data_IF_612249751150
#
_entry.id   IF_612249751150
#
_cell.length_a   1.000
_cell.length_b   1.000
_cell.length_c   1.000
_cell.angle_alpha   90.00
_cell.angle_beta   90.00
_cell.angle_gamma   90.00
#
_symmetry.space_group_name_H-M   'P 1'
#
loop_
_entity.id
_entity.type
_entity.pdbx_description
1 polymer ?
#
# COMPACT_ATOMS: atom_id res chain seq x y z
N UNK A 1 -51.85 0.44 6.11
CA UNK A 1 -51.95 1.23 5.37
C UNK A 1 -50.62 1.67 5.45
N UNK A 2 -50.56 1.07 4.13
CA UNK A 2 -49.08 1.47 3.81
C UNK A 2 -48.72 2.78 3.38
N UNK A 3 -47.57 3.41 3.84
CA UNK A 3 -46.75 4.29 3.66
C UNK A 3 -45.44 3.92 2.50
N UNK A 4 -45.65 4.21 1.40
CA UNK A 4 -44.41 4.32 0.38
C UNK A 4 -43.56 5.01 0.68
N UNK A 5 -42.53 5.09 1.30
CA UNK A 5 -41.39 5.99 1.03
C UNK A 5 -40.68 6.08 -0.46
N UNK A 6 -41.42 6.85 -1.48
CA UNK A 6 -40.98 7.08 -2.45
C UNK A 6 -39.27 7.74 -2.10
N UNK A 7 -38.01 7.17 -3.14
CA UNK A 7 -37.15 7.22 -2.86
C UNK A 7 -37.09 8.76 -3.65
N UNK A 8 -36.84 9.76 -3.70
CA UNK A 8 -37.04 11.11 -4.65
C UNK A 8 -35.57 10.92 -5.46
N UNK A 9 -36.11 10.39 -6.75
CA UNK A 9 -34.75 10.05 -7.75
C UNK A 9 -34.90 11.44 -8.60
N UNK A 10 -33.90 12.41 -7.89
CA UNK A 10 -33.67 14.19 -8.26
C UNK A 10 -32.41 14.06 -7.67
N UNK A 11 -31.34 13.68 -7.71
CA UNK A 11 -30.16 14.47 -7.76
C UNK A 11 -28.95 13.37 -8.47
N UNK A 12 -28.77 13.11 -9.87
CA UNK A 12 -27.99 12.66 -10.45
C UNK A 12 -27.07 14.12 -10.44
N UNK A 13 -25.98 14.06 -9.65
CA UNK A 13 -24.88 14.69 -9.90
C UNK A 13 -24.29 14.33 -10.72
N UNK A 14 -23.34 15.68 -11.44
CA UNK A 14 -22.54 15.34 -12.73
C UNK A 14 -21.15 15.10 -12.36
N UNK A 15 -20.70 13.60 -12.08
CA UNK A 15 -19.96 13.03 -11.64
C UNK A 15 -18.82 13.06 -12.71
N UNK A 16 -17.71 14.35 -12.04
CA UNK A 16 -16.59 13.99 -13.19
C UNK A 16 -15.95 12.72 -13.54
N UNK A 17 -15.98 12.75 -15.02
CA UNK A 17 -15.31 11.66 -15.93
C UNK A 17 -14.24 10.56 -14.93
N UNK A 18 -14.61 9.31 -15.05
CA UNK A 18 -13.74 8.76 -14.02
C UNK A 18 -13.16 7.40 -15.02
N UNK A 19 -12.40 7.08 -15.44
CA UNK A 19 -12.00 5.42 -15.90
C UNK A 19 -12.14 4.51 -14.89
N UNK A 20 -12.19 4.54 -13.36
CA UNK A 20 -12.29 3.56 -12.60
C UNK A 20 -13.68 2.95 -12.65
N UNK A 21 -14.54 3.84 -12.86
CA UNK A 21 -17.07 3.97 -12.88
C UNK A 21 -16.29 3.01 -14.32
N UNK A 22 -16.07 3.22 -15.25
CA UNK A 22 -15.71 2.47 -16.52
C UNK A 22 -14.91 0.63 -16.52
N UNK A 23 -13.91 1.11 -15.30
CA UNK A 23 -13.12 -0.98 -15.75
C UNK A 23 -14.01 -1.10 -14.87
N UNK A 24 -13.93 -2.79 -15.53
CA UNK A 24 -14.74 -3.65 -14.50
C UNK A 24 -13.64 -4.55 -13.94
N UNK A 25 -13.56 -4.89 -12.38
CA UNK A 25 -12.94 -5.94 -11.68
C UNK A 25 -12.44 -6.98 -11.80
N UNK A 26 -13.42 -7.58 -12.94
CA UNK A 26 -13.10 -8.88 -13.74
C UNK A 26 -11.89 -8.40 -14.57
N UNK A 27 -11.95 -7.84 -15.25
CA UNK A 27 -11.15 -7.37 -16.41
C UNK A 27 -9.84 -7.44 -15.66
N UNK A 28 -9.38 -6.97 -14.46
CA UNK A 28 -7.90 -7.24 -13.29
C UNK A 28 -7.97 -8.41 -13.01
N UNK A 29 -8.76 -8.82 -12.69
CA UNK A 29 -8.60 -10.04 -11.90
C UNK A 29 -8.49 -11.47 -13.37
N UNK A 30 -9.15 -11.23 -14.70
CA UNK A 30 -8.56 -11.97 -15.53
C UNK A 30 -7.09 -11.51 -16.03
N UNK A 31 -6.66 -10.30 -15.92
CA UNK A 31 -4.95 -10.04 -16.08
C UNK A 31 -4.61 -11.01 -14.90
N UNK A 32 -4.62 -10.78 -13.66
CA UNK A 32 -3.94 -11.39 -12.43
C UNK A 32 -4.14 -12.74 -12.90
N UNK A 33 -4.98 -13.53 -13.11
CA UNK A 33 -4.82 -15.15 -13.91
C UNK A 33 -4.38 -15.73 -14.86
N UNK A 34 -3.98 -14.73 -15.99
CA UNK A 34 -3.37 -14.54 -16.70
C UNK A 34 -1.60 -14.47 -16.52
N UNK A 35 -1.46 -13.81 -15.68
CA UNK A 35 -0.26 -13.99 -15.07
C UNK A 35 0.68 -14.56 -14.20
N UNK A 36 -0.59 -15.22 -13.46
CA UNK A 36 -0.21 -16.52 -12.62
C UNK A 36 0.28 -17.55 -13.17
N UNK A 37 -0.08 -18.07 -14.15
CA UNK A 37 -0.11 -18.82 -15.29
C UNK A 37 0.92 -18.92 -16.30
N UNK A 38 1.32 -17.52 -16.19
CA UNK A 38 2.34 -17.29 -17.46
C UNK A 38 3.36 -17.28 -16.93
N UNK A 39 4.62 -18.40 -17.44
CA UNK A 39 6.40 -18.31 -16.91
C UNK A 39 7.01 -17.52 -17.66
N UNK A 40 8.01 -17.03 -16.97
CA UNK A 40 9.18 -16.26 -17.27
C UNK A 40 8.47 -14.55 -16.78
N UNK A 41 9.50 -13.57 -16.48
CA UNK A 41 8.89 -11.96 -16.24
C UNK A 41 8.61 -11.51 -17.34
N UNK A 42 9.23 -11.76 -18.77
CA UNK A 42 9.32 -11.02 -19.89
C UNK A 42 7.58 -10.93 -20.57
N UNK A 43 6.79 -12.57 -20.57
CA UNK A 43 5.91 -12.77 -21.05
C UNK A 43 4.57 -12.02 -19.72
N UNK A 44 5.00 -12.01 -18.53
CA UNK A 44 4.27 -11.36 -17.54
C UNK A 44 4.08 -9.99 -17.60
N UNK A 45 5.46 -9.67 -18.07
CA UNK A 45 5.42 -7.75 -18.00
C UNK A 45 4.66 -7.63 -19.45
N UNK A 46 4.55 -8.51 -20.70
CA UNK A 46 3.81 -7.86 -21.77
C UNK A 46 2.19 -7.75 -21.61
N UNK A 47 1.99 -8.77 -20.48
CA UNK A 47 0.28 -9.21 -20.12
C UNK A 47 0.32 -7.97 -19.62
N UNK A 48 1.26 -7.40 -18.61
CA UNK A 48 1.11 -6.25 -17.76
C UNK A 48 0.45 -5.00 -18.78
N UNK A 49 1.98 -5.05 -19.30
CA UNK A 49 2.07 -3.53 -20.26
C UNK A 49 0.35 -3.25 -21.11
N UNK A 50 0.27 -4.23 -22.05
CA UNK A 50 -1.13 -4.62 -22.72
C UNK A 50 -1.91 -3.99 -21.62
N UNK A 51 -2.37 -4.72 -20.69
CA UNK A 51 -3.35 -4.04 -20.21
C UNK A 51 -3.56 -2.50 -19.49
N UNK A 52 -2.26 -1.58 -19.36
CA UNK A 52 -1.78 -0.30 -19.07
C UNK A 52 -2.23 0.74 -20.04
N UNK A 53 -1.86 0.08 -21.25
CA UNK A 53 -2.11 0.62 -22.30
C UNK A 53 -3.71 0.36 -22.78
N UNK A 54 -4.12 -0.24 -22.84
CA UNK A 54 -5.66 -0.53 -22.94
C UNK A 54 -6.64 0.30 -22.06
N UNK A 55 -5.86 0.53 -20.10
CA UNK A 55 -6.24 1.31 -19.50
C UNK A 55 -6.17 3.41 -19.98
N UNK A 56 -4.77 3.22 -20.66
CA UNK A 56 -4.54 4.73 -20.95
C UNK A 56 -5.80 5.17 -21.85
N UNK A 57 -5.90 3.74 -23.02
CA UNK A 57 -7.09 4.15 -24.31
C UNK A 57 -8.61 4.69 -23.51
N UNK A 58 -8.98 3.79 -22.80
CA UNK A 58 -10.31 3.93 -21.76
C UNK A 58 -9.93 5.34 -21.04
N UNK A 59 -9.26 5.81 -20.57
CA UNK A 59 -8.72 6.60 -19.88
C UNK A 59 -8.94 8.35 -20.83
N UNK A 60 -8.46 7.78 -21.79
CA UNK A 60 -8.69 8.96 -22.89
C UNK A 60 -9.84 9.04 -23.72
N UNK A 61 -10.32 7.69 -23.93
CA UNK A 61 -11.68 8.08 -24.54
C UNK A 61 -13.04 8.66 -23.18
N UNK A 62 -13.09 8.24 -22.05
CA UNK A 62 -13.42 9.01 -20.99
C UNK A 62 -13.56 10.37 -20.74
N UNK A 63 -12.15 10.88 -21.16
CA UNK A 63 -12.34 12.18 -21.22
C UNK A 63 -11.99 12.65 -22.08
N UNK A 64 -12.52 12.54 -23.57
CA UNK A 64 -12.60 13.01 -24.39
C UNK A 64 -13.18 14.33 -24.84
N UNK A 65 -13.89 14.44 -23.80
CA UNK A 65 -15.13 15.95 -23.80
C UNK A 65 -14.63 16.69 -23.06
N UNK A 66 -13.54 16.60 -22.13
CA UNK A 66 -12.98 17.58 -21.34
C UNK A 66 -12.11 18.74 -21.85
N UNK A 67 -12.22 19.89 -21.26
CA UNK A 67 -11.73 20.92 -21.83
C UNK A 67 -10.13 20.50 -21.65
N UNK A 68 -9.43 20.81 -22.47
CA UNK A 68 -7.53 20.56 -22.59
C UNK A 68 -7.37 21.45 -21.06
N UNK A 69 -7.16 20.21 -20.23
CA UNK A 69 -6.62 20.82 -18.66
C UNK A 69 -5.03 20.93 -18.67
N UNK A 70 -4.53 22.11 -18.42
CA UNK A 70 -3.14 22.68 -18.27
C UNK A 70 -2.84 21.66 -17.21
N UNK A 71 -1.84 20.97 -18.03
CA UNK A 71 -0.66 19.63 -17.35
C UNK A 71 -0.61 20.42 -15.93
N UNK A 72 -0.45 20.10 -14.76
CA UNK A 72 0.29 20.46 -13.37
C UNK A 72 1.16 20.51 -13.51
N UNK A 73 1.74 21.95 -13.60
CA UNK A 73 2.85 22.24 -13.00
C UNK A 73 3.39 21.83 -11.93
N UNK A 74 4.48 21.00 -11.67
CA UNK A 74 5.34 20.28 -10.88
C UNK A 74 5.78 21.55 -10.53
N UNK A 75 5.05 22.05 -9.18
CA UNK A 75 5.61 22.71 -7.95
C UNK A 75 5.99 22.23 -7.12
N UNK A 76 7.05 22.55 -7.36
CA UNK A 76 8.43 21.57 -6.12
C UNK A 76 8.16 22.29 -4.61
N UNK A 77 6.98 22.59 -4.51
CA UNK A 77 6.67 23.50 -3.12
C UNK A 77 5.60 22.79 -2.42
N UNK A 78 5.88 22.30 -1.02
CA UNK A 78 4.99 21.76 -0.39
C UNK A 78 4.00 22.75 -0.06
N UNK A 79 2.47 22.47 0.02
CA UNK A 79 1.43 23.17 -0.07
C UNK A 79 1.54 23.04 1.82
N UNK A 80 2.25 23.83 2.35
CA UNK A 80 1.38 23.93 4.10
C UNK A 80 -0.25 23.61 4.25
N UNK A 81 -1.03 23.10 4.54
CA UNK A 81 -2.28 23.48 4.69
C UNK A 81 -3.15 22.63 6.40
N UNK A 82 -2.29 23.25 7.28
CA UNK A 82 -3.53 23.47 8.47
C UNK A 82 -4.68 24.04 7.67
N UNK A 83 -5.78 23.28 8.57
CA UNK A 83 -7.09 23.57 8.20
C UNK A 83 -8.03 24.52 7.94
N UNK A 84 -8.60 25.26 6.80
CA UNK A 84 -9.71 25.39 6.62
C UNK A 84 -10.46 25.91 5.52
N UNK A 85 -11.70 26.13 4.94
CA UNK A 85 -12.61 26.34 3.91
C UNK A 85 -12.44 27.24 2.77
N UNK A 86 -12.51 27.11 1.73
CA UNK A 86 -12.66 27.97 0.26
C UNK A 86 -11.28 28.50 0.33
N UNK A 87 -10.76 28.12 -1.23
CA UNK A 87 -9.78 28.88 -1.94
C UNK A 87 -9.71 27.71 -3.03
N UNK A 88 -10.04 28.08 -4.52
CA UNK A 88 -9.70 27.66 -5.73
C UNK A 88 -9.02 26.62 -5.84
N UNK A 89 -9.47 25.41 -5.87
CA UNK A 89 -8.53 23.98 -5.98
C UNK A 89 -8.05 23.87 -7.37
N UNK A 90 -6.71 24.17 -8.02
CA UNK A 90 -6.04 23.98 -9.39
C UNK A 90 -6.44 22.59 -9.64
N UNK A 91 -7.35 22.67 -11.00
CA UNK A 91 -8.27 21.23 -11.17
C UNK A 91 -6.92 20.09 -11.38
N UNK A 92 -7.21 19.70 -10.45
CA UNK A 92 -6.42 17.77 -10.28
C UNK A 92 -7.24 17.23 -11.37
N UNK A 93 -6.34 16.40 -12.35
CA UNK A 93 -6.62 15.32 -12.91
C UNK A 93 -7.07 14.31 -12.09
N UNK A 94 -8.04 14.63 -11.46
CA UNK A 94 -8.63 13.28 -9.87
C UNK A 94 -8.83 12.15 -10.71
N UNK A 95 -8.84 11.81 -11.78
CA UNK A 95 -8.73 10.45 -12.76
C UNK A 95 -7.34 10.15 -13.50
N UNK A 96 -6.84 8.55 -12.44
CA UNK A 96 -5.76 8.15 -12.81
C UNK A 96 -5.30 6.56 -12.93
N UNK A 97 -4.09 6.03 -12.95
CA UNK A 97 -4.35 4.74 -12.68
C UNK A 97 -4.25 3.77 -11.14
N UNK A 98 -4.40 5.36 -10.60
CA UNK A 98 -4.28 5.26 -8.87
C UNK A 98 -5.04 3.39 -8.70
N UNK A 99 -6.47 3.84 -8.82
CA UNK A 99 -7.62 2.98 -8.47
C UNK A 99 -6.94 1.75 -8.46
N UNK A 100 -6.38 1.46 -10.01
CA UNK A 100 -5.79 -0.10 -10.13
C UNK A 100 -4.40 -0.63 -9.58
N UNK A 101 -3.32 0.74 -9.55
CA UNK A 101 -2.45 0.56 -9.18
C UNK A 101 -2.01 0.01 -7.85
N UNK A 102 -2.91 0.44 -6.96
CA UNK A 102 -3.17 0.30 -5.50
C UNK A 102 -3.99 -1.64 -5.22
N UNK A 103 -4.57 -1.88 -6.36
CA UNK A 103 -4.90 -3.43 -6.16
C UNK A 103 -3.79 -4.35 -6.85
N UNK A 104 -2.96 -3.48 -8.07
CA UNK A 104 -1.63 -4.55 -8.29
C UNK A 104 -0.70 -4.55 -7.43
N UNK A 105 -0.55 -3.60 -6.14
CA UNK A 105 0.60 -3.92 -5.17
C UNK A 105 0.27 -3.69 -3.68
N UNK A 106 -0.90 -3.82 -3.83
CA UNK A 106 -1.71 -3.92 -2.18
C UNK A 106 -0.53 -3.59 -0.93
N UNK A 107 0.42 -4.58 -0.95
CA UNK A 107 1.99 -4.06 -0.19
C UNK A 107 1.78 -2.91 0.15
N UNK A 108 2.36 -1.96 -1.03
CA UNK A 108 2.45 -0.81 -1.02
C UNK A 108 1.21 0.50 -0.89
N UNK A 109 -0.07 -0.19 -0.67
CA UNK A 109 -0.59 0.73 -0.48
C UNK A 109 -0.63 1.47 1.06
N UNK A 110 -0.25 2.78 1.22
CA UNK A 110 -0.52 3.27 1.92
C UNK A 110 -1.01 4.23 2.44
N UNK A 111 -2.45 4.37 1.63
CA UNK A 111 -3.62 5.68 2.03
C UNK A 111 -4.67 4.67 2.89
N UNK A 112 -4.50 3.40 2.62
CA UNK A 112 -5.49 2.49 3.39
C UNK A 112 -4.45 1.61 4.55
N UNK A 113 -5.30 1.85 5.58
CA UNK A 113 -4.90 0.91 6.84
C UNK A 113 -5.21 -0.39 6.44
N UNK A 114 -4.61 -1.15 7.70
CA UNK A 114 -4.85 -2.50 7.37
C UNK A 114 -6.16 -2.95 7.63
N UNK A 115 -6.76 -4.01 6.77
CA UNK A 115 -8.32 -4.46 6.81
C UNK A 115 -8.60 -5.26 8.07
N UNK A 116 -6.91 -5.62 8.89
CA UNK A 116 -7.36 -6.64 9.98
C UNK A 116 -8.46 -8.11 9.59
N UNK A 117 -7.88 -8.26 8.60
CA UNK A 117 -8.24 -9.54 8.06
C UNK A 117 -7.10 -10.39 7.73
N UNK A 118 -7.58 -11.84 8.25
CA UNK A 118 -6.63 -13.04 8.27
C UNK A 118 -7.36 -14.26 7.51
N UNK A 119 -6.61 -15.36 7.14
CA UNK A 119 -7.53 -16.45 6.62
C UNK A 119 -8.45 -16.93 7.62
N UNK A 120 -8.23 -17.14 8.68
CA UNK A 120 -9.24 -17.29 9.84
C UNK A 120 -10.76 -16.86 9.91
N UNK A 121 -10.36 -15.14 9.70
CA UNK A 121 -11.34 -15.16 9.95
C UNK A 121 -12.45 -14.46 8.25
N UNK A 122 -11.48 -14.44 7.34
CA UNK A 122 -12.38 -14.78 6.03
C UNK A 122 -12.98 -15.84 5.66
N UNK A 123 -11.82 -17.29 6.08
CA UNK A 123 -12.86 -18.84 6.37
C UNK A 123 -13.82 -19.06 7.32
N UNK A 124 -14.21 -18.21 8.32
CA UNK A 124 -15.33 -17.90 9.07
C UNK A 124 -16.58 -16.66 7.95
N UNK A 125 -16.03 -16.07 7.63
CA UNK A 125 -17.27 -15.49 6.56
C UNK A 125 -17.84 -16.45 5.31
N UNK A 126 -16.66 -16.85 4.77
CA UNK A 126 -16.89 -18.12 3.63
C UNK A 126 -17.90 -18.73 4.39
N UNK A 127 -17.57 -19.49 5.53
CA UNK A 127 -18.71 -20.50 5.94
C UNK A 127 -19.55 -20.11 6.26
N UNK A 128 -19.91 -18.91 6.90
CA UNK A 128 -21.34 -18.36 7.20
C UNK A 128 -22.20 -18.04 6.39
N UNK A 129 -21.95 -17.07 5.29
CA UNK A 129 -22.50 -16.24 4.36
C UNK A 129 -23.06 -17.33 3.31
N UNK A 130 -22.58 -18.57 3.07
CA UNK A 130 -22.54 -19.43 2.18
C UNK A 130 -23.19 -20.86 2.89
N UNK A 131 -23.79 -20.81 3.69
CA UNK A 131 -24.49 -21.39 4.79
C UNK A 131 -23.46 -22.91 4.64
N UNK A 132 -22.42 -23.26 4.59
CA UNK A 132 -21.41 -24.23 4.05
C UNK A 132 -21.29 -24.89 5.44
N UNK A 133 -21.49 -26.15 6.08
CA UNK A 133 -21.45 -26.92 7.25
C UNK A 133 -20.21 -27.00 7.50
N UNK A 134 -19.97 -26.54 8.82
CA UNK A 134 -18.76 -26.57 9.52
C UNK A 134 -18.23 -27.93 9.56
N UNK A 135 -18.86 -28.93 9.64
CA UNK A 135 -18.05 -30.44 9.26
C UNK A 135 -17.86 -31.31 8.31
N UNK A 136 -18.48 -30.22 7.25
CA UNK A 136 -17.87 -30.77 5.27
C UNK A 136 -16.54 -30.72 5.27
N UNK A 137 -16.27 -31.08 4.63
CA UNK A 137 -14.87 -30.88 3.91
C UNK A 137 -14.34 -29.61 3.59
N UNK A 138 -15.43 -28.76 2.42
CA UNK A 138 -15.14 -27.69 2.51
C UNK A 138 -15.13 -26.78 3.33
N UNK A 139 -16.05 -27.16 4.34
CA UNK A 139 -16.17 -25.62 5.80
C UNK A 139 -14.73 -26.20 6.39
N UNK A 140 -14.20 -27.09 7.18
CA UNK A 140 -12.87 -27.90 7.42
C UNK A 140 -11.65 -27.56 6.60
N UNK A 141 -11.59 -27.07 5.36
CA UNK A 141 -10.75 -26.41 4.61
C UNK A 141 -10.47 -25.55 4.90
N UNK A 142 -11.92 -24.77 4.42
CA UNK A 142 -11.85 -22.95 4.80
C UNK A 142 -11.35 -22.64 6.39
N UNK A 143 -12.02 -23.52 7.80
CA UNK A 143 -11.95 -22.83 8.57
C UNK A 143 -10.14 -23.21 9.47
N UNK A 144 -9.89 -24.68 9.25
CA UNK A 144 -8.64 -25.05 9.26
C UNK A 144 -7.69 -25.19 8.42
N UNK A 145 -7.43 -24.19 7.41
CA UNK A 145 -6.41 -23.88 6.80
C UNK A 145 -5.23 -24.18 7.04
N UNK A 146 -4.80 -23.21 7.95
CA UNK A 146 -3.38 -23.32 8.93
C UNK A 146 -3.10 -24.34 9.09
N UNK A 147 -3.83 -25.29 9.62
CA UNK A 147 -3.37 -26.84 9.88
C UNK A 147 -2.89 -27.89 9.31
N UNK A 148 -3.69 -27.29 7.84
CA UNK A 148 -3.80 -27.98 6.46
C UNK A 148 -2.72 -28.03 5.67
N UNK A 149 -2.38 -26.36 5.85
CA UNK A 149 -1.42 -26.25 5.09
C UNK A 149 0.13 -26.88 5.51
N UNK A 150 -0.18 -27.16 6.63
CA UNK A 150 1.44 -28.53 7.19
C UNK A 150 1.58 -29.98 6.43
N UNK A 151 0.57 -30.41 6.38
CA UNK A 151 0.22 -31.66 5.33
C UNK A 151 0.60 -31.69 3.87
N UNK A 152 1.45 -32.75 3.54
CA UNK A 152 2.10 -33.35 2.02
C UNK A 152 1.00 -32.77 1.20
N UNK A 153 0.05 -33.12 1.24
CA UNK A 153 -0.80 -32.66 0.16
C UNK A 153 -1.79 -31.64 -0.03
N UNK A 154 -1.31 -30.29 0.65
CA UNK A 154 -1.88 -28.61 0.27
C UNK A 154 -0.61 -27.78 0.46
N UNK A 155 0.50 -28.47 -0.09
CA UNK A 155 1.84 -27.98 0.42
C UNK A 155 2.55 -27.13 -1.19
N UNK A 156 2.13 -26.03 -1.06
CA UNK A 156 1.99 -25.03 -1.65
C UNK A 156 0.89 -23.72 -2.35
N UNK A 157 -0.53 -24.65 -1.94
CA UNK A 157 -1.77 -23.64 -2.09
C UNK A 157 -1.86 -22.91 -0.99
N UNK A 158 -2.44 -21.89 -1.47
CA UNK A 158 -2.53 -20.68 -0.59
C UNK A 158 -3.89 -20.39 -0.43
N UNK A 159 -4.36 -19.47 1.09
CA UNK A 159 -5.81 -19.24 1.06
C UNK A 159 -7.10 -19.28 0.38
N UNK A 160 -6.63 -18.24 -0.76
CA UNK A 160 -7.63 -17.95 -2.02
C UNK A 160 -7.29 -18.93 -2.91
N UNK A 161 -6.50 -19.93 -3.35
CA UNK A 161 -6.88 -21.03 -3.95
C UNK A 161 -7.80 -21.52 -3.87
N UNK A 162 -7.49 -21.98 -2.28
CA UNK A 162 -8.52 -23.22 -1.56
C UNK A 162 -9.66 -22.63 -1.18
N UNK A 163 -9.87 -21.17 -1.55
CA UNK A 163 -11.11 -20.32 -1.61
C UNK A 163 -11.65 -20.61 -3.06
N UNK A 164 -11.31 -20.58 -3.73
CA UNK A 164 -11.56 -20.45 -4.93
C UNK A 164 -12.36 -22.08 -5.69
N UNK A 165 -11.58 -22.94 -5.24
CA UNK A 165 -12.28 -24.23 -5.74
C UNK A 165 -13.31 -24.65 -4.37
N UNK A 166 -13.82 -24.07 -3.35
CA UNK A 166 -14.78 -24.31 -2.77
C UNK A 166 -15.83 -23.57 -3.23
N UNK A 167 -15.40 -21.77 -3.87
CA UNK A 167 -16.32 -21.03 -4.61
C UNK A 167 -17.14 -21.55 -5.82
N UNK A 168 -15.96 -21.93 -6.90
CA UNK A 168 -16.12 -22.49 -8.14
C UNK A 168 -17.68 -23.00 -8.49
N UNK A 169 -18.62 -23.68 -8.09
CA UNK A 169 -19.61 -24.60 -8.06
C UNK A 169 -20.48 -23.43 -7.13
N UNK A 170 -20.59 -22.28 -6.49
CA UNK A 170 -21.60 -22.03 -5.55
C UNK A 170 -21.52 -20.49 -5.61
N UNK A 171 -20.96 -19.62 -7.08
CA UNK A 171 -21.18 -18.34 -6.89
C UNK A 171 -21.78 -18.04 -8.98
N UNK A 172 -22.40 -17.02 -8.72
CA UNK A 172 -22.94 -16.96 -10.17
C UNK A 172 -21.52 -15.84 -10.99
N UNK A 173 -21.54 -16.49 -12.17
CA UNK A 173 -20.74 -15.85 -13.54
C UNK A 173 -20.85 -14.27 -13.47
N UNK A 174 -22.18 -13.93 -13.50
CA UNK A 174 -22.86 -12.44 -13.92
C UNK A 174 -22.45 -11.91 -13.40
N UNK A 175 -21.05 -10.86 -12.78
CA UNK A 175 -20.61 -10.13 -11.68
C UNK A 175 -19.91 -8.61 -12.85
N UNK A 176 -20.42 -7.74 -12.38
CA UNK A 176 -19.61 -6.19 -13.26
C UNK A 176 -19.55 -5.07 -12.56
N UNK A 177 -18.92 -5.41 -11.14
CA UNK A 177 -18.54 -4.47 -10.30
C UNK A 177 -17.64 -3.42 -10.82
N UNK A 178 -16.93 -2.43 -11.10
CA UNK A 178 -16.29 -1.43 -11.49
C UNK A 178 -14.56 -1.68 -10.22
N UNK A 179 -13.82 -1.08 -10.82
CA UNK A 179 -12.46 -1.22 -9.98
C UNK A 179 -12.73 0.32 -8.44
N UNK A 180 -13.73 0.91 -9.40
CA UNK A 180 -14.20 2.30 -8.17
C UNK A 180 -14.97 1.58 -7.13
N UNK A 181 -16.33 0.77 -7.65
CA UNK A 181 -17.08 0.20 -6.50
C UNK A 181 -16.22 -0.91 -5.71
N UNK A 182 -15.11 -1.48 -5.86
CA UNK A 182 -14.18 -2.49 -5.31
C UNK A 182 -13.65 -1.49 -4.21
N UNK A 183 -12.45 -0.67 -5.01
CA UNK A 183 -12.35 0.58 -4.06
C UNK A 183 -12.98 0.88 -3.14
N UNK A 184 -14.09 1.57 -2.95
CA UNK A 184 -14.90 2.12 -1.98
C UNK A 184 -15.02 1.35 -0.82
N UNK A 185 -15.63 0.13 -1.12
CA UNK A 185 -15.56 -0.94 -0.43
C UNK A 185 -14.51 -0.91 0.13
N UNK A 186 -13.41 -0.95 -0.22
CA UNK A 186 -12.44 -1.91 0.63
C UNK A 186 -11.65 -0.80 1.17
N UNK A 187 -12.10 0.63 0.91
CA UNK A 187 -11.74 2.08 1.73
C UNK A 187 -12.45 1.66 3.08
N UNK A 188 -14.06 1.92 2.90
CA UNK A 188 -15.01 1.59 3.89
C UNK A 188 -14.45 0.30 4.79
N UNK A 189 -14.02 -0.67 4.28
CA UNK A 189 -13.59 -1.98 5.42
C UNK A 189 -12.12 -1.64 6.37
N UNK A 190 -11.18 -1.18 5.71
CA UNK A 190 -10.11 -0.11 6.16
C UNK A 190 -10.94 0.80 7.29
N UNK A 191 -11.22 1.80 7.05
CA UNK A 191 -12.22 2.77 7.55
C UNK A 191 -12.68 2.19 9.29
N UNK A 192 -13.30 1.32 8.97
CA UNK A 192 -14.10 0.35 10.32
C UNK A 192 -13.22 -0.06 10.94
N UNK A 193 -11.83 -0.75 10.44
CA UNK A 193 -10.99 -1.52 11.49
C UNK A 193 -10.52 -0.86 12.57
N UNK A 194 -10.78 -2.14 13.96
CA UNK A 194 -10.53 -1.33 14.86
C UNK A 194 -11.47 -0.54 15.85
N UNK A 195 -12.46 0.16 15.09
CA UNK A 195 -13.34 0.50 15.60
C UNK A 195 -14.61 -0.73 16.87
N UNK A 196 -13.92 -1.51 17.04
CA UNK A 196 -14.63 -2.85 17.95
C UNK A 196 -16.29 -3.21 17.76
N UNK A 197 -16.90 -3.16 18.47
CA UNK A 197 -17.92 -4.44 17.63
C UNK A 197 -18.76 -3.63 16.71
N UNK A 198 -19.51 -2.87 16.60
CA UNK A 198 -20.22 -1.48 15.19
C UNK A 198 -19.02 -1.41 14.43
N UNK A 199 -17.89 -1.34 13.96
CA UNK A 199 -16.79 -1.14 12.83
C UNK A 199 -16.95 -2.96 12.40
N UNK A 200 -16.71 -3.91 13.12
CA UNK A 200 -16.93 -5.42 12.74
C UNK A 200 -18.36 -5.55 12.16
N UNK A 201 -19.77 -4.96 12.50
CA UNK A 201 -20.74 -5.38 11.86
C UNK A 201 -20.69 -5.06 10.19
N UNK A 202 -20.18 -3.60 10.39
CA UNK A 202 -20.23 -2.68 8.71
C UNK A 202 -19.24 -4.08 7.88
N UNK A 203 -17.76 -4.34 8.69
CA UNK A 203 -17.23 -5.15 7.67
C UNK A 203 -17.60 -6.63 8.10
N UNK A 204 -18.26 -6.80 8.12
CA UNK A 204 -19.05 -8.31 7.86
C UNK A 204 -19.92 -8.07 6.94
N UNK A 205 -20.88 -7.02 6.95
CA UNK A 205 -21.62 -6.84 5.54
C UNK A 205 -20.95 -6.17 4.54
N UNK A 206 -20.42 -5.66 4.80
CA UNK A 206 -19.23 -5.59 3.07
C UNK A 206 -18.50 -6.35 2.33
N UNK A 207 -18.20 -7.61 3.41
CA UNK A 207 -17.72 -8.89 2.91
C UNK A 207 -19.01 -9.46 2.09
N UNK A 208 -20.05 -9.77 3.07
CA UNK A 208 -21.16 -10.21 2.55
C UNK A 208 -21.75 -9.65 1.14
N UNK A 209 -21.60 -8.46 1.00
CA UNK A 209 -21.86 -7.52 0.04
C UNK A 209 -20.99 -8.19 -0.85
N UNK A 210 -19.49 -8.44 -0.96
CA UNK A 210 -18.78 -8.84 -2.02
C UNK A 210 -19.06 -9.97 -1.95
N UNK A 211 -19.18 -11.08 -1.29
CA UNK A 211 -19.32 -12.28 -1.32
C UNK A 211 -20.31 -12.81 -2.36
N UNK A 212 -21.81 -12.30 -2.34
CA UNK A 212 -22.65 -12.05 -3.15
C UNK A 212 -22.99 -11.17 -4.36
N UNK A 213 -21.90 -10.38 -4.93
CA UNK A 213 -21.99 -9.72 -6.32
C UNK A 213 -20.17 -9.77 -6.82
N UNK A 214 -19.53 -10.94 -6.41
CA UNK A 214 -18.48 -11.35 -6.70
C UNK A 214 -18.43 -12.45 -7.14
N UNK A 215 -17.44 -13.29 -8.51
CA UNK A 215 -17.37 -14.30 -9.00
C UNK A 215 -16.42 -15.21 -8.31
N UNK A 216 -16.41 -16.82 -8.44
CA UNK A 216 -15.64 -17.18 -7.79
C UNK A 216 -13.83 -16.73 -7.77
N UNK A 217 -13.90 -16.59 -9.27
CA UNK A 217 -12.35 -15.56 -9.53
C UNK A 217 -12.41 -14.39 -9.29
N UNK A 218 -13.14 -13.85 -9.11
CA UNK A 218 -12.94 -12.49 -8.60
C UNK A 218 -12.49 -12.33 -6.84
N UNK A 219 -13.57 -12.84 -6.60
CA UNK A 219 -13.29 -13.15 -4.61
C UNK A 219 -12.00 -13.82 -4.87
N UNK A 220 -11.23 -14.94 -5.56
CA UNK A 220 -9.92 -15.41 -5.32
C UNK A 220 -9.30 -14.47 -5.06
N UNK A 221 -9.15 -13.25 -6.19
CA UNK A 221 -8.20 -12.10 -6.59
C UNK A 221 -8.58 -11.07 -4.84
N UNK A 222 -9.73 -10.64 -5.15
CA UNK A 222 -10.02 -10.14 -3.80
C UNK A 222 -9.83 -10.74 -2.51
N UNK A 223 -9.71 -11.82 -1.84
CA UNK A 223 -8.86 -12.46 -1.02
C UNK A 223 -7.52 -11.91 -0.70
N UNK A 224 -6.70 -12.28 -2.19
CA UNK A 224 -5.02 -12.05 -2.07
C UNK A 224 -4.85 -10.31 -2.11
N UNK A 225 -5.99 -9.46 -2.58
CA UNK A 225 -6.03 -8.03 -1.98
C UNK A 225 -5.75 -7.72 -1.19
N UNK A 226 -6.77 -8.17 -0.25
CA UNK A 226 -7.57 -7.83 1.42
C UNK A 226 -6.17 -8.69 2.25
N UNK A 227 -5.49 -9.87 1.80
CA UNK A 227 -4.16 -9.88 2.15
C UNK A 227 -2.94 -9.84 2.16
N UNK A 228 -3.29 -8.66 1.02
CA UNK A 228 -2.06 -7.86 0.83
C UNK A 228 -1.02 -8.94 -0.20
N UNK A 229 -1.42 -9.88 -0.47
CA UNK A 229 -0.17 -10.97 -0.74
C UNK A 229 -0.71 -11.47 -2.37
N UNK A 230 -0.65 -10.98 -3.50
CA UNK A 230 -1.17 -11.09 -4.87
C UNK A 230 -0.23 -12.52 -5.58
N UNK A 231 0.68 -13.11 -5.25
CA UNK A 231 1.59 -14.52 -5.23
C UNK A 231 1.54 -14.49 -7.02
N UNK A 232 1.16 -13.65 -7.85
CA UNK A 232 1.35 -13.48 -8.88
C UNK A 232 3.06 -13.74 -9.81
N UNK A 233 4.24 -14.00 -8.79
CA UNK A 233 5.11 -13.96 -9.23
C UNK A 233 6.14 -12.82 -10.44
N UNK A 234 5.57 -11.67 -9.51
CA UNK A 234 5.85 -10.81 -10.59
C UNK A 234 6.53 -9.73 -9.43
N UNK A 235 7.48 -9.44 -9.45
CA UNK A 235 8.04 -8.12 -7.88
C UNK A 235 7.04 -6.49 -8.33
N UNK A 236 7.04 -6.39 -7.53
CA UNK A 236 6.82 -4.67 -7.47
C UNK A 236 6.90 -3.65 -7.99
N UNK A 237 8.50 -3.75 -8.40
CA UNK A 237 9.04 -2.71 -9.12
C UNK A 237 9.32 -3.04 -10.51
N UNK A 238 8.76 -4.41 -10.94
CA UNK A 238 8.77 -4.95 -12.64
C UNK A 238 7.12 -4.69 -12.91
N UNK A 239 6.18 -4.34 -11.93
CA UNK A 239 5.27 -3.35 -12.06
C UNK A 239 5.03 -2.28 -12.42
N UNK A 240 5.80 -1.28 -11.34
CA UNK A 240 5.62 -0.20 -11.90
C UNK A 240 6.51 0.37 -12.63
N UNK A 241 7.45 0.04 -13.52
CA UNK A 241 8.67 -0.49 -14.42
C UNK A 241 7.35 -0.36 -15.80
N UNK A 242 6.49 -1.28 -16.01
CA UNK A 242 5.32 -1.80 -16.67
C UNK A 242 4.25 -0.62 -16.90
N UNK A 243 4.21 0.04 -15.63
CA UNK A 243 3.68 1.78 -15.50
C UNK A 243 4.26 3.02 -16.63
N UNK A 244 5.29 2.95 -15.92
CA UNK A 244 6.26 4.29 -16.46
C UNK A 244 7.64 4.01 -15.78
N UNK A 245 9.07 4.32 -16.88
CA UNK A 245 10.18 3.77 -16.78
C UNK A 245 10.67 4.70 -15.02
N UNK A 246 10.38 5.58 -14.58
CA UNK A 246 10.51 6.59 -13.76
C UNK A 246 9.52 6.06 -12.59
N UNK A 247 9.07 5.17 -12.38
CA UNK A 247 7.93 4.74 -12.02
C UNK A 247 8.76 4.40 -10.20
N UNK A 248 9.36 3.35 -10.23
CA UNK A 248 10.36 2.97 -9.52
C UNK A 248 10.95 4.16 -8.75
N UNK A 249 11.83 5.16 -9.34
CA UNK A 249 12.21 5.70 -8.66
C UNK A 249 11.85 6.91 -8.03
N UNK A 250 10.49 7.44 -8.55
CA UNK A 250 9.28 8.38 -7.72
C UNK A 250 8.93 7.57 -6.31
N UNK A 251 8.46 6.18 -6.95
CA UNK A 251 8.02 5.69 -5.71
C UNK A 251 9.12 5.36 -4.36
N UNK A 252 10.60 5.10 -4.97
CA UNK A 252 11.44 5.04 -3.82
C UNK A 252 11.39 6.56 -3.31
N UNK A 253 11.34 7.57 -3.91
CA UNK A 253 11.48 9.35 -3.03
C UNK A 253 10.14 9.66 -2.08
N UNK A 254 8.62 8.81 -2.47
CA UNK A 254 7.82 9.32 -1.70
C UNK A 254 6.85 8.59 -1.65
N UNK A 255 7.24 7.00 -1.06
CA UNK A 255 6.36 6.07 -1.00
C UNK A 255 4.87 6.52 -1.10
N UNK A 256 4.69 6.68 -2.16
CA UNK A 256 3.18 7.44 -2.53
C UNK A 256 2.59 6.74 -3.99
N UNK A 257 1.92 6.06 -4.00
CA UNK A 257 1.25 5.27 -5.42
C UNK A 257 0.59 5.95 -6.02
N UNK A 258 -0.50 7.07 -5.23
CA UNK A 258 -1.15 8.29 -5.81
C UNK A 258 -0.15 9.34 -6.65
N UNK A 259 0.92 9.59 -6.24
CA UNK A 259 1.55 10.76 -6.70
C UNK A 259 2.33 9.92 -8.22
N UNK A 260 2.68 8.77 -8.09
CA UNK A 260 3.19 8.07 -8.78
C UNK A 260 2.40 7.72 -10.27
N UNK A 261 0.91 7.54 -9.69
CA UNK A 261 -0.12 7.66 -11.03
C UNK A 261 -0.50 8.93 -11.50
N UNK A 262 -0.13 9.80 -11.20
CA UNK A 262 -0.87 11.42 -11.22
C UNK A 262 0.48 11.83 -11.85
N UNK A 263 1.78 11.68 -11.63
CA UNK A 263 2.44 12.56 -12.37
C UNK A 263 3.35 11.95 -13.08
N UNK A 264 3.67 10.56 -13.31
CA UNK A 264 3.69 9.52 -14.65
C UNK A 264 2.79 8.94 -14.97
N UNK A 265 1.43 9.74 -15.21
CA UNK A 265 0.20 9.73 -16.11
C UNK A 265 0.56 9.46 -18.08
N UNK A 266 1.36 10.16 -17.92
CA UNK A 266 1.95 10.24 -19.44
C UNK A 266 3.22 9.24 -19.37
N UNK A 267 3.36 8.03 -20.27
CA UNK A 267 4.25 7.51 -20.51
C UNK A 267 5.44 7.94 -21.04
N UNK A 268 5.53 9.17 -21.92
CA UNK A 268 6.89 9.73 -22.46
C UNK A 268 7.27 11.10 -21.50
N UNK A 269 6.40 11.69 -20.30
CA UNK A 269 7.31 12.73 -19.86
C UNK A 269 7.91 11.97 -18.89
N UNK A 270 9.41 12.34 -19.07
CA UNK A 270 10.48 12.15 -17.69
C UNK A 270 10.60 13.30 -16.91
N UNK A 271 10.52 12.79 -15.61
CA UNK A 271 11.03 13.30 -14.92
C UNK A 271 12.25 13.61 -14.40
N UNK A 272 12.63 15.50 -14.60
CA UNK A 272 13.99 16.14 -14.56
C UNK A 272 14.93 15.34 -13.18
N UNK A 273 14.33 16.22 -12.73
CA UNK A 273 14.51 15.49 -10.74
C UNK A 273 13.49 14.66 -9.71
N UNK A 274 13.95 13.56 -9.70
CA UNK A 274 13.77 13.33 -8.22
C UNK A 274 13.99 13.25 -6.91
N UNK A 275 13.95 14.18 -5.80
CA UNK A 275 14.52 14.89 -4.81
C UNK A 275 13.48 14.23 -4.15
N UNK A 276 14.53 13.79 -3.12
CA UNK A 276 13.78 14.04 -1.42
C UNK A 276 12.92 15.49 -1.31
N UNK A 277 11.64 14.82 -0.69
CA UNK A 277 11.19 16.07 -0.12
C UNK A 277 10.45 15.99 1.22
N UNK A 278 11.13 17.71 2.32
CA UNK A 278 9.98 17.17 3.48
C UNK A 278 8.97 16.89 3.79
N UNK A 279 8.53 15.92 5.22
CA UNK A 279 7.33 15.78 4.90
C UNK A 279 6.81 14.40 3.94
N UNK A 280 7.30 13.61 3.21
CA UNK A 280 7.65 13.14 2.52
C UNK A 280 8.04 11.91 2.63
N UNK A 281 7.66 10.37 3.20
CA UNK A 281 8.76 9.06 3.48
C UNK A 281 9.47 8.73 2.01
N UNK A 282 10.49 8.73 2.24
CA UNK A 282 11.06 7.73 1.22
C UNK A 282 11.76 6.08 2.07
N UNK A 283 12.09 5.34 0.51
CA UNK A 283 12.87 3.95 1.02
C UNK A 283 14.20 3.93 1.69
N UNK A 284 14.36 3.73 2.94
CA UNK A 284 15.69 3.96 3.49
C UNK A 284 16.42 2.89 2.56
N UNK A 285 17.89 3.24 2.68
CA UNK A 285 18.85 2.59 2.10
C UNK A 285 18.84 1.09 2.58
N UNK A 286 19.44 0.05 2.02
CA UNK A 286 19.52 -1.30 2.62
C UNK A 286 21.01 -1.61 2.48
N UNK A 287 21.09 -2.05 3.86
CA UNK A 287 22.72 -2.83 3.56
C UNK A 287 22.61 -4.84 3.11
N UNK A 288 23.59 -4.71 2.43
CA UNK A 288 24.17 -5.95 1.40
C UNK A 288 24.94 -6.74 2.65
N UNK A 289 24.25 -8.06 2.87
CA UNK A 289 24.67 -8.99 4.03
C UNK A 289 25.92 -9.12 3.48
N UNK A 290 27.28 -9.39 3.75
CA UNK A 290 28.45 -9.72 2.86
C UNK A 290 29.05 -10.17 4.26
N UNK A 291 30.10 -11.00 3.87
CA UNK A 291 31.10 -11.96 4.94
C UNK A 291 32.52 -10.99 5.29
N UNK A 292 32.82 -10.82 6.35
CA UNK A 292 34.07 -10.01 6.26
C UNK A 292 35.35 -10.15 5.59
N UNK A 293 35.87 -11.54 5.21
CA UNK A 293 36.42 -12.00 4.18
C UNK A 293 36.45 -11.35 3.01
N UNK A 294 35.26 -10.85 2.72
CA UNK A 294 34.87 -10.47 1.39
C UNK A 294 34.56 -9.00 1.46
N UNK A 295 34.94 -8.39 2.39
CA UNK A 295 34.66 -6.59 2.56
C UNK A 295 35.37 -5.69 1.58
N UNK A 296 36.53 -5.90 1.20
CA UNK A 296 37.17 -5.24 0.47
C UNK A 296 36.70 -5.76 -0.99
N UNK A 297 36.74 -6.94 -1.27
CA UNK A 297 36.27 -7.25 -2.87
C UNK A 297 34.95 -6.99 -3.02
N UNK A 298 33.56 -6.40 -2.53
CA UNK A 298 32.46 -6.01 -2.18
C UNK A 298 32.54 -4.33 -3.02
N UNK A 299 33.37 -3.84 -1.73
CA UNK A 299 33.86 -2.34 -1.66
C UNK A 299 34.52 -1.79 -3.18
N UNK A 300 34.91 -2.62 -3.85
CA UNK A 300 35.63 -2.27 -4.59
C UNK A 300 35.20 -2.70 -5.54
N UNK A 301 34.01 -3.53 -5.92
CA UNK A 301 33.16 -3.96 -7.22
C UNK A 301 32.12 -2.56 -6.80
N UNK A 302 31.80 -2.24 -5.70
CA UNK A 302 30.62 -1.12 -5.92
C UNK A 302 31.53 0.79 -6.04
N UNK A 303 33.18 0.35 -6.13
CA UNK A 303 33.57 1.65 -6.14
C UNK A 303 33.41 1.56 -8.26
N UNK A 304 33.32 2.95 -8.91
CA UNK A 304 32.80 3.68 -9.97
C UNK A 304 34.53 3.08 -10.83
N UNK A 305 35.67 3.01 -10.14
CA UNK A 305 37.32 2.60 -10.65
C UNK A 305 37.32 1.46 -9.92
N UNK A 306 37.31 0.51 -10.57
CA UNK A 306 37.51 -0.57 -10.17
C UNK A 306 39.22 -1.04 -9.92
N UNK A 307 40.09 -0.44 -10.41
CA UNK A 307 41.60 -0.47 -10.40
C UNK A 307 42.17 0.28 -9.56
N UNK A 308 41.44 1.76 -8.79
CA UNK A 308 41.60 2.17 -7.86
C UNK A 308 41.90 1.55 -6.36
N UNK A 309 42.78 2.60 -5.40
CA UNK A 309 42.84 1.93 -3.99
C UNK A 309 41.62 1.90 -3.69
N UNK A 310 41.39 0.87 -2.80
CA UNK A 310 40.23 0.45 -1.88
C UNK A 310 39.78 1.76 -1.87
N UNK A 311 38.58 2.26 -1.85
CA UNK A 311 37.72 3.26 -1.50
C UNK A 311 37.79 3.30 0.14
N UNK A 312 37.64 4.86 0.68
CA UNK A 312 37.98 4.55 1.84
C UNK A 312 36.06 4.22 2.78
N UNK A 313 36.05 3.61 3.39
CA UNK A 313 34.54 3.43 4.36
C UNK A 313 34.36 3.16 6.04
N UNK A 314 33.51 3.88 6.34
CA UNK A 314 33.14 4.22 7.52
C UNK A 314 32.37 2.12 8.06
N UNK A 315 33.02 2.28 9.51
CA UNK A 315 32.50 1.42 10.12
C UNK A 315 31.83 1.89 11.25
N UNK A 316 30.31 1.69 11.11
CA UNK A 316 29.64 1.59 12.43
C UNK A 316 28.57 0.96 13.05
N UNK A 317 28.23 0.67 14.04
CA UNK A 317 27.55 0.26 14.99
C UNK A 317 26.11 0.15 14.50
N UNK A 318 25.91 -1.48 14.31
CA UNK A 318 24.74 -1.51 14.04
C UNK A 318 23.65 -2.17 15.24
N UNK A 319 22.96 -0.72 15.17
CA UNK A 319 21.95 -0.86 16.44
C UNK A 319 20.80 -1.85 15.43
N UNK A 320 20.40 -1.97 17.16
CA UNK A 320 19.16 -3.63 16.66
C UNK A 320 17.73 -2.58 17.40
N UNK A 321 17.34 -2.08 17.05
CA UNK A 321 15.79 -1.05 16.88
C UNK A 321 14.83 -1.31 16.33
N UNK A 322 14.12 -0.49 15.91
CA UNK A 322 13.72 0.08 14.92
C UNK A 322 13.77 1.20 13.73
N UNK A 323 13.86 0.84 12.83
CA UNK A 323 14.26 2.23 11.78
C UNK A 323 13.16 3.20 11.39
N UNK A 324 13.63 4.13 11.59
CA UNK A 324 12.90 5.75 11.72
C UNK A 324 13.47 6.74 10.79
N UNK A 325 12.72 6.84 10.02
CA UNK A 325 13.07 9.00 9.05
C UNK A 325 12.57 9.88 10.37
N UNK A 326 13.03 10.81 10.56
CA UNK A 326 12.25 12.32 10.72
C UNK A 326 12.60 13.05 10.13
N UNK A 327 11.35 13.58 9.94
CA UNK A 327 11.51 14.65 9.16
C UNK A 327 10.83 15.97 10.14
N UNK A 328 11.74 17.27 9.85
CA UNK A 328 11.71 18.34 10.93
C UNK A 328 11.28 19.76 10.12
N UNK A 329 10.36 20.44 10.19
CA UNK A 329 10.37 21.78 9.73
C UNK A 329 9.89 22.73 11.13
N UNK A 330 11.17 23.23 11.44
CA UNK A 330 11.03 24.19 12.74
C UNK A 330 10.51 23.61 14.37
N UNK A 331 9.49 23.48 14.63
CA UNK A 331 8.86 23.05 15.32
C UNK A 331 7.46 21.84 14.90
N UNK A 332 7.18 21.18 13.85
CA UNK A 332 6.61 20.38 13.16
C UNK A 332 7.65 19.32 13.06
N UNK A 333 7.09 17.91 13.27
CA UNK A 333 7.57 16.61 12.89
C UNK A 333 6.99 15.67 12.46
N UNK A 334 7.35 14.81 11.88
CA UNK A 334 7.01 13.44 11.30
C UNK A 334 7.86 12.79 11.24
N UNK A 335 7.49 11.38 11.67
CA UNK A 335 7.92 10.07 11.92
C UNK A 335 7.27 8.84 10.96
N UNK A 336 8.73 8.82 10.27
CA UNK A 336 8.10 7.56 9.06
C UNK A 336 8.90 6.34 9.37
N UNK A 337 8.15 4.98 9.86
CA UNK A 337 9.01 3.85 9.84
C UNK A 337 9.81 3.37 8.48
N UNK A 338 10.41 2.46 8.61
CA UNK A 338 11.00 1.89 7.43
C UNK A 338 10.38 1.54 6.48
N UNK A 339 8.87 1.37 6.75
CA UNK A 339 8.11 0.75 5.15
C UNK A 339 7.27 2.02 5.05
N UNK A 340 7.28 3.51 5.48
CA UNK A 340 6.77 4.17 5.05
C UNK A 340 5.64 4.81 5.79
N UNK A 341 5.24 4.19 7.04
CA UNK A 341 4.00 4.51 7.94
C UNK A 341 4.22 5.47 8.44
N UNK A 342 3.43 6.31 9.14
CA UNK A 342 3.41 7.57 9.81
C UNK A 342 2.87 6.89 11.17
N UNK A 343 3.94 7.43 12.38
CA UNK A 343 4.01 7.32 13.82
C UNK A 343 4.20 8.47 14.72
N UNK A 344 3.61 9.88 13.92
CA UNK A 344 3.61 10.89 14.53
C UNK A 344 3.32 11.14 15.79
N UNK A 345 2.45 9.98 15.77
CA UNK A 345 1.11 10.43 16.69
C UNK A 345 1.62 10.16 18.30
N UNK A 346 2.90 9.00 17.73
CA UNK A 346 3.40 8.02 18.97
C UNK A 346 4.54 9.24 19.22
N UNK A 347 5.49 9.71 18.42
CA UNK A 347 6.28 10.30 19.07
C UNK A 347 6.25 11.89 19.41
N UNK A 348 5.40 12.84 18.72
CA UNK A 348 5.04 13.69 18.89
C UNK A 348 5.08 14.74 17.86
N UNK A 349 3.84 15.45 17.33
CA UNK A 349 3.78 16.65 15.96
C UNK A 349 4.97 17.53 16.51
N UNK A 350 4.78 17.99 17.75
CA UNK A 350 5.52 19.38 18.06
C UNK A 350 6.29 19.23 19.56
N UNK A 351 6.98 19.95 20.10
CA UNK A 351 6.96 20.00 21.52
C UNK A 351 6.39 20.45 22.52
N UNK A 352 4.96 20.97 22.28
CA UNK A 352 4.50 21.00 23.75
C UNK A 352 2.95 19.73 23.09
N UNK A 353 2.92 19.20 22.70
CA UNK A 353 2.33 17.70 22.08
C UNK A 353 2.87 16.49 22.68
N UNK A 354 2.16 15.85 23.70
CA UNK A 354 2.22 14.35 24.07
C UNK A 354 2.79 13.48 22.99
N UNK A 355 4.42 13.05 23.17
CA UNK A 355 4.84 12.15 22.54
C UNK A 355 6.18 11.25 23.30
N UNK A 356 6.28 10.53 22.90
CA UNK A 356 7.79 10.07 23.82
C UNK A 356 8.65 10.38 23.25
N UNK A 357 9.12 11.17 21.83
CA UNK A 357 10.28 11.50 22.21
C UNK A 357 10.48 12.88 21.67
N UNK A 358 9.50 13.68 20.85
CA UNK A 358 9.81 15.03 20.46
C UNK A 358 9.54 15.95 21.48
N UNK A 359 9.04 15.73 22.78
CA UNK A 359 9.14 16.69 23.91
C UNK A 359 10.66 17.07 24.40
N UNK A 360 11.16 15.60 24.21
CA UNK A 360 12.26 16.01 24.86
C UNK A 360 13.82 16.01 23.80
N UNK A 361 13.44 15.80 22.53
CA UNK A 361 14.14 16.07 21.29
C UNK A 361 14.51 18.12 20.72
N UNK A 362 13.49 18.11 20.85
CA UNK A 362 13.30 19.63 20.05
C UNK A 362 13.67 20.46 20.45
N UNK A 363 14.12 21.17 21.60
CA UNK A 363 15.33 21.77 21.81
C UNK A 363 16.72 21.73 21.91
N UNK A 364 17.01 20.27 21.00
CA UNK A 364 18.65 19.94 21.24
C UNK A 364 18.79 19.94 20.15
N UNK A 365 18.20 20.34 18.74
CA UNK A 365 18.47 21.34 17.34
C UNK A 365 19.25 22.54 17.82
N UNK A 366 20.26 22.27 16.50
CA UNK A 366 20.80 24.09 16.32
C UNK A 366 20.43 24.57 15.70
N UNK A 367 20.18 26.23 16.42
CA UNK A 367 19.09 27.03 15.75
C UNK A 367 18.97 27.81 14.59
N UNK A 368 19.91 27.28 14.17
CA UNK A 368 20.30 27.70 12.22
C UNK A 368 19.78 26.24 11.31
N UNK A 369 19.51 25.23 12.22
CA UNK A 369 19.13 23.65 11.53
C UNK A 369 17.15 24.12 11.78
N UNK A 370 16.57 24.98 10.47
CA UNK A 370 15.33 24.99 10.90
C UNK A 370 14.42 23.49 10.04
N UNK A 371 14.84 22.99 9.05
CA UNK A 371 14.62 22.02 8.10
C UNK A 371 15.79 20.97 8.23
N UNK A 372 14.91 19.56 8.15
CA UNK A 372 16.29 18.48 8.05
C UNK A 372 15.34 17.36 8.52
N UNK A 373 16.01 16.52 7.74
CA UNK A 373 15.23 14.63 7.30
C UNK A 373 16.19 13.92 8.18
N UNK A 374 16.32 12.85 9.02
CA UNK A 374 17.51 12.05 9.54
C UNK A 374 16.60 10.74 9.43
N UNK A 375 17.46 9.84 8.78
CA UNK A 375 17.56 8.33 9.13
C UNK A 375 18.37 7.98 10.50
N UNK A 376 17.50 6.99 10.79
CA UNK A 376 18.11 6.57 11.89
C UNK A 376 17.41 4.75 12.65
N UNK A 377 17.79 5.25 13.58
CA UNK A 377 17.28 3.64 14.61
C UNK A 377 16.80 3.85 15.95
N UNK A 378 15.57 3.75 16.34
CA UNK A 378 15.43 4.39 17.22
C UNK A 378 15.41 3.08 18.05
N UNK A 379 15.96 3.16 19.50
CA UNK A 379 16.27 2.01 20.75
C UNK A 379 15.75 2.32 21.75
N UNK A 380 15.45 1.72 22.08
CA UNK A 380 15.07 1.62 24.10
C UNK A 380 16.16 2.01 24.72
N UNK A 381 16.54 2.90 25.47
CA UNK A 381 17.65 3.33 26.66
C UNK A 381 16.87 3.04 27.81
N UNK A 382 17.56 2.54 28.95
CA UNK A 382 17.30 2.35 30.44
C UNK A 382 18.41 3.03 30.62
N UNK A 383 17.37 3.82 30.99
CA UNK A 383 18.15 5.35 32.34
C UNK A 383 19.02 4.78 33.03
N UNK A 384 18.42 4.21 34.28
CA UNK A 384 18.86 2.98 35.21
C UNK A 384 20.45 2.84 34.95
N UNK A 385 20.06 1.75 34.06
CA UNK A 385 21.47 1.01 33.97
C UNK A 385 22.54 1.49 32.71
N UNK A 386 21.74 2.57 32.45
CA UNK A 386 22.30 3.86 31.46
C UNK A 386 22.81 2.34 29.94
N UNK A 387 22.00 1.67 29.87
CA UNK A 387 21.86 0.75 28.29
C UNK A 387 21.10 0.48 27.56
N UNK A 388 21.24 -0.01 26.42
CA UNK A 388 20.32 0.03 25.35
C UNK A 388 19.88 -1.25 25.04
N UNK A 389 18.55 -1.61 25.03
CA UNK A 389 17.91 -3.24 25.28
C UNK A 389 17.66 -3.50 23.51
N UNK A 390 17.76 -4.96 23.49
CA UNK A 390 17.45 -5.47 21.92
C UNK A 390 16.33 -5.59 22.03
N UNK A 391 15.59 -5.05 20.94
CA UNK A 391 14.45 -5.62 20.29
C UNK A 391 13.87 -6.61 20.50
N UNK A 392 14.98 -7.66 20.27
CA UNK A 392 14.12 -9.16 21.03
C UNK A 392 13.83 -9.26 22.93
N UNK A 393 13.96 -8.01 23.28
CA UNK A 393 13.70 -8.02 24.97
C UNK A 393 11.46 -7.46 24.74
N UNK A 394 11.18 -7.62 26.30
CA UNK A 394 9.50 -7.46 26.50
C UNK A 394 9.17 -5.96 26.12
N UNK A 395 9.80 -5.30 24.98
CA UNK A 395 9.88 -4.26 25.14
C UNK A 395 9.53 -3.35 23.85
N UNK A 396 8.92 -2.82 23.11
CA UNK A 396 8.57 -2.08 21.45
C UNK A 396 8.15 -0.88 22.00
N UNK A 397 9.58 -0.07 21.39
CA UNK A 397 9.07 1.19 20.81
C UNK A 397 8.20 1.97 20.46
N UNK A 398 7.69 1.28 19.87
CA UNK A 398 6.20 1.82 19.25
C UNK A 398 5.03 2.05 19.90
N UNK A 399 5.06 1.20 21.18
CA UNK A 399 4.22 1.30 21.99
C UNK A 399 4.63 1.14 23.55
N UNK A 400 5.54 2.10 23.98
CA UNK A 400 5.96 2.81 24.98
C UNK A 400 5.22 3.75 25.39
N UNK A 401 4.21 3.34 26.76
CA UNK A 401 3.72 4.66 27.16
C UNK A 401 4.93 5.25 28.58
N UNK A 402 4.60 6.96 27.92
CA UNK A 402 4.88 8.01 28.65
C UNK A 402 4.94 7.98 30.00
#
# INVERSE_FOLDING_TARGET
>A
MTTSMMIDETNINDELPNSSKVVKFSNLCNLLERISKSQGTMAKQKLMTRFISDWRKTHKEVHANDPPTATPAVTTEPQTTTAGLSGASPTIMEDSFYPIIRLLVPQSDRERIAYGLKESKLGKHLVEVLSISKDSDDGKKLLNFRVQKNTRTQKGSDFAEVAYYVLKNRCNEDVTMSIWEINKILDEIAVENGKGKEGQKIIDHRLTYLLRHLSALELKWLIRILLKDLRISLKENSILECFHPDAKDLFDHTSNLFKVAVYLHDPEKRLHEIGLSLFSPFRPMLGERTRADKIEQVIRKKSTNPTAALAEFYIETKYDGDRFQLHRDKDQFMYFSRNGHDYTSVFGPDSNSIGTLTPYIANTFKIDCEKCIIDGEMVIYNRNEKIIHSKGDSFDVKSIQS
#
